data_IF_261129863218
#
_entry.id   IF_261129863218
#
_cell.length_a   1.000
_cell.length_b   1.000
_cell.length_c   1.000
_cell.angle_alpha   90.00
_cell.angle_beta   90.00
_cell.angle_gamma   90.00
#
_symmetry.space_group_name_H-M   'P 1'
#
loop_
_entity.id
_entity.type
_entity.pdbx_description
1 polymer ?
#
# COMPACT_ATOMS: atom_id res chain seq x y z
N UNK A 1 65.43 50.01 10.02
CA UNK A 1 64.80 49.83 10.53
C UNK A 1 63.42 49.36 11.05
N UNK A 2 63.47 48.29 10.68
CA UNK A 2 61.93 47.92 10.55
C UNK A 2 61.30 46.86 11.84
N UNK A 3 60.74 46.89 12.24
CA UNK A 3 60.55 46.43 13.91
C UNK A 3 59.41 44.92 13.02
N UNK A 4 59.89 43.88 13.21
CA UNK A 4 58.46 42.59 12.91
C UNK A 4 57.83 42.79 14.62
N UNK A 5 56.46 43.27 14.59
CA UNK A 5 55.69 42.29 15.69
C UNK A 5 54.54 41.15 15.06
N UNK A 6 55.00 40.02 15.93
CA UNK A 6 54.33 38.57 15.60
C UNK A 6 53.46 38.85 16.98
N UNK A 7 51.83 38.64 16.84
CA UNK A 7 50.91 38.03 17.89
C UNK A 7 50.14 36.58 16.85
N UNK A 8 50.41 35.56 16.97
CA UNK A 8 49.60 34.60 16.43
C UNK A 8 48.16 34.68 17.15
N UNK A 9 47.74 34.11 16.62
CA UNK A 9 46.28 33.54 17.94
C UNK A 9 44.86 33.95 17.40
N UNK A 10 44.04 33.67 16.92
CA UNK A 10 43.18 32.30 16.89
C UNK A 10 42.04 32.39 15.74
N UNK A 11 41.61 31.06 15.70
CA UNK A 11 40.67 30.71 14.59
C UNK A 11 39.10 30.99 15.43
N UNK A 12 38.12 30.82 14.54
CA UNK A 12 37.11 30.00 14.72
C UNK A 12 35.92 30.66 14.47
N UNK A 13 35.52 30.01 13.37
CA UNK A 13 34.46 30.33 12.51
C UNK A 13 32.95 29.83 13.35
N UNK A 14 32.12 30.83 13.56
CA UNK A 14 30.52 30.49 13.92
C UNK A 14 29.67 29.70 12.51
N UNK A 15 29.96 28.81 12.50
CA UNK A 15 28.71 27.82 11.25
C UNK A 15 27.24 28.08 12.12
N UNK A 16 26.40 28.43 11.47
CA UNK A 16 24.78 28.77 11.42
C UNK A 16 24.67 27.08 10.81
N UNK A 17 23.85 26.39 12.03
CA UNK A 17 23.29 25.24 11.77
C UNK A 17 21.85 25.65 12.39
N UNK A 18 21.02 25.74 11.76
CA UNK A 18 19.12 25.35 11.50
C UNK A 18 19.35 24.13 11.29
N UNK A 19 19.36 23.24 11.98
CA UNK A 19 18.60 21.56 11.32
C UNK A 19 17.06 21.81 11.46
N UNK A 20 16.69 21.76 10.52
CA UNK A 20 15.36 21.56 9.83
C UNK A 20 15.21 20.33 9.72
N UNK A 21 14.31 19.87 10.78
CA UNK A 21 14.84 18.00 10.59
C UNK A 21 13.11 18.03 9.76
N UNK A 22 13.86 17.52 8.64
CA UNK A 22 12.55 16.66 7.78
C UNK A 22 12.33 15.16 8.53
N UNK A 23 11.57 15.05 8.67
CA UNK A 23 10.87 13.85 9.09
C UNK A 23 10.19 13.21 7.77
N UNK A 24 10.77 12.85 6.86
CA UNK A 24 10.44 12.27 5.44
C UNK A 24 9.90 11.15 6.28
N UNK A 25 8.19 11.62 5.87
CA UNK A 25 7.17 10.46 6.40
C UNK A 25 7.25 9.10 5.36
N UNK A 26 8.30 8.29 6.06
CA UNK A 26 8.18 6.77 5.17
C UNK A 26 7.03 6.83 4.82
N UNK A 27 6.06 7.02 4.03
CA UNK A 27 5.11 5.75 3.71
C UNK A 27 5.31 4.66 3.12
N UNK A 28 5.07 3.72 3.60
CA UNK A 28 4.64 2.55 3.65
C UNK A 28 4.92 2.51 2.50
N UNK A 29 5.84 1.82 1.38
CA UNK A 29 5.67 1.31 -0.04
C UNK A 29 4.57 0.23 -0.46
N UNK A 30 3.92 0.74 -1.78
CA UNK A 30 2.66 -0.09 -2.05
C UNK A 30 2.99 -1.42 -1.90
N UNK A 31 2.34 -2.64 -1.40
CA UNK A 31 2.12 -3.71 -1.38
C UNK A 31 2.19 -4.22 -2.78
N UNK A 32 3.92 -5.14 -3.15
CA UNK A 32 4.13 -5.35 -4.09
C UNK A 32 4.25 -7.19 -4.54
N UNK A 33 3.99 -7.96 -4.87
CA UNK A 33 4.08 -8.95 -5.21
C UNK A 33 2.71 -9.85 -5.75
N UNK A 34 2.54 -10.90 -5.28
CA UNK A 34 1.25 -11.84 -5.44
C UNK A 34 1.12 -12.63 -4.24
N UNK A 35 -0.35 -12.65 -3.70
CA UNK A 35 -1.04 -12.85 -2.55
C UNK A 35 -1.76 -13.49 -2.85
N UNK A 36 -2.24 -14.60 -1.51
CA UNK A 36 -3.49 -15.73 -1.67
C UNK A 36 -4.25 -15.47 -0.31
N UNK A 37 -5.39 -16.24 -0.07
CA UNK A 37 -5.76 -16.10 1.29
C UNK A 37 -7.41 -16.04 1.14
N UNK A 38 -8.42 -16.04 1.88
CA UNK A 38 -9.66 -15.44 2.68
C UNK A 38 -9.64 -14.84 2.89
N UNK A 39 -11.41 -13.94 2.13
CA UNK A 39 -12.21 -12.72 2.29
C UNK A 39 -13.11 -13.47 2.76
N UNK A 40 -13.84 -12.29 3.38
CA UNK A 40 -15.27 -12.85 3.97
C UNK A 40 -16.16 -11.27 3.80
N UNK A 41 -18.03 -11.75 3.97
CA UNK A 41 -18.61 -10.59 4.23
C UNK A 41 -19.56 -11.47 5.02
N UNK A 42 -20.77 -10.77 5.57
CA UNK A 42 -21.45 -10.97 6.62
C UNK A 42 -22.32 -12.80 6.15
N UNK A 43 -22.47 -12.99 4.57
CA UNK A 43 -22.80 -14.00 4.02
C UNK A 43 -22.00 -14.71 3.29
N UNK A 44 -20.60 -14.79 3.02
CA UNK A 44 -20.02 -15.66 2.06
C UNK A 44 -18.68 -15.53 2.35
N UNK A 45 -17.98 -16.60 2.03
CA UNK A 45 -16.38 -16.43 2.29
C UNK A 45 -16.03 -16.66 0.93
N UNK A 46 -14.39 -16.26 0.16
CA UNK A 46 -14.09 -16.60 -1.10
C UNK A 46 -12.67 -16.10 -1.09
N UNK A 47 -12.17 -17.56 -1.92
CA UNK A 47 -10.78 -17.88 -1.76
C UNK A 47 -9.85 -16.74 -3.18
N UNK A 48 -9.32 -15.34 -2.49
CA UNK A 48 -8.68 -14.43 -3.64
C UNK A 48 -7.23 -14.74 -3.88
N UNK A 49 -7.02 -14.66 -4.96
CA UNK A 49 -5.38 -14.48 -5.40
C UNK A 49 -5.73 -12.54 -5.85
N UNK A 50 -4.86 -12.27 -5.21
CA UNK A 50 -4.01 -10.62 -5.21
C UNK A 50 -2.54 -10.51 -6.22
N UNK A 51 -2.25 -9.52 -6.93
CA UNK A 51 -1.36 -9.22 -7.48
C UNK A 51 -1.10 -7.54 -7.11
N UNK A 52 -0.35 -7.26 -6.74
CA UNK A 52 0.05 -5.89 -6.92
C UNK A 52 1.41 -5.59 -7.12
N UNK A 53 0.76 -4.31 -7.76
CA UNK A 53 2.33 -2.99 -8.92
C UNK A 53 1.92 -1.55 -8.08
N UNK A 54 2.75 -1.10 -8.10
CA UNK A 54 3.18 0.48 -7.36
C UNK A 54 1.52 1.50 -8.70
N UNK A 55 0.77 0.58 -8.94
CA UNK A 55 -0.55 1.64 -10.01
C UNK A 55 -1.85 1.01 -9.85
N UNK A 56 -1.53 -0.40 -9.24
CA UNK A 56 -2.60 -1.49 -10.07
C UNK A 56 -3.20 -2.57 -9.11
N UNK A 57 -4.02 -3.01 -8.30
CA UNK A 57 -3.96 -4.45 -7.94
C UNK A 57 -5.18 -5.29 -8.32
N UNK A 58 -5.06 -6.48 -9.25
CA UNK A 58 -5.55 -7.20 -9.88
C UNK A 58 -5.80 -8.94 -8.59
N UNK A 59 -7.33 -8.47 -8.52
CA UNK A 59 -8.07 -9.47 -7.89
C UNK A 59 -8.90 -10.45 -8.79
N UNK A 60 -8.44 -11.92 -8.06
CA UNK A 60 -9.01 -12.95 -8.86
C UNK A 60 -10.04 -13.86 -7.82
N UNK A 61 -11.26 -13.74 -7.78
CA UNK A 61 -11.59 -14.50 -6.76
C UNK A 61 -12.24 -16.08 -7.35
N UNK A 62 -11.93 -17.14 -6.81
CA UNK A 62 -12.55 -18.23 -6.87
C UNK A 62 -13.69 -18.88 -6.79
N UNK A 63 -13.81 -19.96 -7.17
CA UNK A 63 -15.71 -20.32 -6.90
C UNK A 63 -16.21 -19.89 -5.43
N UNK A 64 -17.63 -19.07 -5.23
CA UNK A 64 -18.13 -20.00 -6.42
C UNK A 64 -18.37 -18.44 -7.63
N UNK A 65 -17.71 -17.70 -7.03
CA UNK A 65 -18.00 -16.06 -8.18
C UNK A 65 -16.82 -16.42 -9.39
N UNK A 66 -15.67 -16.79 -9.52
CA UNK A 66 -14.61 -16.81 -10.60
C UNK A 66 -14.87 -15.86 -11.57
N UNK A 67 -14.26 -14.71 -11.13
CA UNK A 67 -14.42 -13.37 -11.83
C UNK A 67 -12.88 -12.78 -10.69
N UNK A 68 -12.68 -11.92 -11.83
CA UNK A 68 -11.77 -10.92 -11.95
C UNK A 68 -12.36 -9.39 -11.88
N UNK A 69 -11.44 -8.67 -10.90
CA UNK A 69 -11.55 -7.37 -10.99
C UNK A 69 -10.30 -6.69 -10.37
N UNK A 70 -9.76 -5.67 -11.33
CA UNK A 70 -8.68 -4.72 -11.51
C UNK A 70 -9.03 -3.21 -10.38
N UNK A 71 -7.89 -2.93 -9.86
CA UNK A 71 -8.38 -1.62 -8.62
C UNK A 71 -6.92 -0.69 -9.48
N UNK A 72 -7.44 0.62 -9.69
CA UNK A 72 -6.09 1.47 -9.80
C UNK A 72 -6.10 2.26 -8.36
N UNK A 73 -4.58 1.75 -8.03
CA UNK A 73 -4.09 3.10 -6.93
C UNK A 73 -4.53 4.65 -7.07
N UNK A 74 -5.16 4.96 -5.86
CA UNK A 74 -5.41 6.31 -5.75
C UNK A 74 -4.08 7.12 -4.77
N UNK A 75 -4.29 7.03 -3.82
CA UNK A 75 -3.58 7.08 -2.44
C UNK A 75 -2.68 6.24 -1.55
N UNK A 76 -1.95 6.40 -0.59
CA UNK A 76 -1.63 5.81 0.16
C UNK A 76 -1.72 7.08 1.52
N UNK A 77 -1.91 6.27 3.15
CA UNK A 77 -2.04 7.43 4.17
C UNK A 77 -1.61 6.35 5.51
N UNK A 78 -2.16 6.77 6.65
CA UNK A 78 -1.75 5.66 7.71
C UNK A 78 -2.86 4.77 8.38
N UNK A 79 -3.59 4.53 7.53
CA UNK A 79 -4.64 2.63 7.00
C UNK A 79 -4.43 2.08 6.20
N UNK A 80 -3.66 2.68 5.10
CA UNK A 80 -2.92 1.98 3.69
C UNK A 80 -2.96 2.55 2.55
N UNK A 81 -2.93 1.40 1.69
CA UNK A 81 -3.04 1.70 -0.39
C UNK A 81 -4.68 2.13 -0.21
N UNK A 82 -4.82 3.28 -1.12
CA UNK A 82 -6.17 2.77 -0.98
C UNK A 82 -6.51 3.03 -2.77
N UNK A 83 -7.14 1.94 -3.11
CA UNK A 83 -7.52 1.75 -4.62
C UNK A 83 -9.10 1.55 -5.08
N UNK A 84 -9.22 2.39 -6.12
CA UNK A 84 -10.57 2.30 -6.86
C UNK A 84 -10.76 1.28 -8.21
N UNK A 85 -11.69 0.75 -7.79
CA UNK A 85 -12.53 -0.33 -8.45
C UNK A 85 -12.52 0.17 -10.09
N UNK A 86 -12.11 -0.61 -11.00
CA UNK A 86 -12.50 -0.53 -12.47
C UNK A 86 -13.68 -1.74 -13.08
N UNK A 87 -14.63 -0.97 -14.00
CA UNK A 87 -15.54 -1.92 -14.02
C UNK A 87 -15.01 -3.09 -14.65
N UNK A 88 -15.40 -4.23 -14.16
CA UNK A 88 -14.93 -5.41 -14.01
C UNK A 88 -15.56 -5.63 -15.84
N UNK A 89 -14.12 -6.25 -16.54
CA UNK A 89 -14.59 -6.92 -18.02
C UNK A 89 -14.45 -8.44 -18.05
N UNK A 90 -15.96 -9.15 -18.18
CA UNK A 90 -16.39 -10.39 -18.79
C UNK A 90 -16.74 -10.92 -16.97
N UNK A 91 -16.26 -9.95 -15.70
CA UNK A 91 -16.81 -10.53 -14.75
C UNK A 91 -18.16 -10.54 -14.52
N UNK A 92 -18.71 -12.14 -13.43
CA UNK A 92 -20.00 -12.31 -13.47
C UNK A 92 -20.60 -11.00 -11.99
N UNK A 93 -21.80 -11.22 -12.02
CA UNK A 93 -22.88 -10.36 -11.07
C UNK A 93 -21.59 -10.17 -9.42
N UNK A 94 -21.49 -11.07 -9.36
CA UNK A 94 -20.28 -10.31 -8.10
C UNK A 94 -19.51 -9.42 -8.06
N UNK A 95 -18.22 -9.93 -9.43
CA UNK A 95 -17.48 -8.49 -9.63
C UNK A 95 -18.28 -7.05 -10.09
N UNK A 96 -18.74 -7.22 -10.96
CA UNK A 96 -20.26 -6.05 -11.15
C UNK A 96 -20.12 -5.21 -10.00
N UNK A 97 -21.03 -5.77 -9.22
CA UNK A 97 -21.31 -5.46 -8.26
C UNK A 97 -20.56 -4.90 -6.94
N UNK A 98 -19.19 -5.07 -7.33
CA UNK A 98 -17.71 -4.46 -6.61
C UNK A 98 -17.84 -3.03 -6.80
N UNK A 99 -18.02 -2.90 -8.06
CA UNK A 99 -18.17 -1.30 -8.90
C UNK A 99 -19.63 -0.56 -8.90
N UNK A 100 -19.65 0.80 -8.40
CA UNK A 100 -18.26 0.95 -8.03
C UNK A 100 -17.83 0.72 -6.63
N UNK A 101 -16.92 0.85 -5.78
CA UNK A 101 -16.49 0.56 -4.68
C UNK A 101 -14.53 0.56 -4.55
N UNK A 102 -14.36 0.82 -3.38
CA UNK A 102 -12.90 0.94 -3.18
C UNK A 102 -12.16 -0.33 -2.20
N UNK A 103 -11.04 -0.01 -2.22
CA UNK A 103 -10.24 -1.46 -1.88
C UNK A 103 -8.97 -0.71 -1.13
N UNK A 104 -8.84 -1.18 0.08
CA UNK A 104 -8.05 -0.53 0.93
C UNK A 104 -6.83 -1.63 1.13
N UNK A 105 -5.58 -1.58 1.20
CA UNK A 105 -4.95 -2.73 1.41
C UNK A 105 -3.68 -2.02 3.04
N UNK A 106 -4.06 -3.03 3.81
CA UNK A 106 -2.46 -2.47 5.04
C UNK A 106 -1.70 -4.02 5.04
N UNK A 107 -0.33 -3.24 5.04
CA UNK A 107 0.44 -4.85 5.25
C UNK A 107 0.99 -4.63 7.02
N UNK A 108 0.42 -5.31 7.86
CA UNK A 108 0.40 -5.45 8.76
C UNK A 108 2.27 -6.17 8.96
N UNK A 109 2.72 -7.13 7.96
CA UNK A 109 3.74 -7.61 7.92
C UNK A 109 4.51 -8.30 6.40
N UNK A 110 5.32 -8.23 6.03
CA UNK A 110 5.85 -8.54 5.15
C UNK A 110 5.39 -10.08 4.71
N UNK A 111 4.72 -10.55 5.11
CA UNK A 111 4.41 -12.00 5.14
C UNK A 111 2.69 -11.97 5.04
N UNK A 112 2.32 -11.20 5.54
CA UNK A 112 0.70 -10.78 5.62
C UNK A 112 -0.25 -9.28 5.11
N UNK A 113 -1.04 -9.33 4.24
CA UNK A 113 -1.54 -8.54 3.94
C UNK A 113 -3.21 -8.13 3.76
N UNK A 114 -3.73 -7.28 4.90
CA UNK A 114 -5.07 -7.15 5.23
C UNK A 114 -5.90 -6.53 3.91
N UNK A 115 -6.91 -7.08 3.27
CA UNK A 115 -7.80 -6.59 2.52
C UNK A 115 -9.20 -6.32 3.00
N UNK A 116 -9.57 -4.97 2.71
CA UNK A 116 -10.44 -4.51 2.98
C UNK A 116 -11.68 -3.64 1.57
N UNK A 117 -12.52 -4.92 0.92
CA UNK A 117 -13.27 -4.33 -0.10
C UNK A 117 -14.48 -3.71 0.46
N UNK A 118 -14.71 -2.66 0.02
CA UNK A 118 -15.99 -2.10 0.40
C UNK A 118 -16.67 -1.04 -0.78
N UNK A 119 -18.36 -1.42 -0.75
CA UNK A 119 -18.84 -0.49 -1.32
C UNK A 119 -20.42 0.39 -0.96
N UNK A 120 -21.19 0.44 -1.22
CA UNK A 120 -22.16 0.76 -0.39
C UNK A 120 -23.45 -0.05 -0.09
N UNK A 121 -23.44 -1.30 -1.06
CA UNK A 121 -23.72 -2.50 -0.06
C UNK A 121 -23.26 -3.58 0.53
N UNK A 122 -21.92 -4.17 0.52
CA UNK A 122 -20.80 -5.10 0.77
C UNK A 122 -19.79 -4.21 1.16
N UNK A 123 -19.50 -5.25 2.58
CA UNK A 123 -18.06 -4.70 2.60
C UNK A 123 -17.23 -6.43 2.66
N UNK A 124 -16.07 -6.76 2.37
CA UNK A 124 -15.20 -7.61 2.57
C UNK A 124 -14.45 -7.82 2.99
N UNK A 125 -13.54 -8.12 3.85
CA UNK A 125 -12.50 -8.33 4.93
C UNK A 125 -11.74 -9.79 4.68
N UNK A 126 -10.25 -9.97 4.66
CA UNK A 126 -9.62 -10.70 4.87
C UNK A 126 -8.19 -10.64 4.86
N UNK A 127 -7.63 -11.72 5.01
CA UNK A 127 -5.53 -11.09 4.98
C UNK A 127 -5.62 -12.48 4.51
N UNK A 128 -4.61 -11.78 3.48
CA UNK A 128 -4.14 -12.85 2.77
C UNK A 128 -2.42 -13.14 3.12
N UNK A 129 -1.86 -14.08 2.47
CA UNK A 129 -0.13 -14.46 2.67
C UNK A 129 0.62 -14.20 1.45
N UNK A 130 1.61 -13.90 1.70
CA UNK A 130 2.89 -14.09 0.57
C UNK A 130 2.89 -15.14 -0.36
N UNK A 131 2.61 -15.18 -1.52
CA UNK A 131 3.21 -16.37 -2.17
C UNK A 131 4.61 -16.29 -2.06
N UNK A 132 4.92 -15.84 -1.82
CA UNK A 132 6.07 -15.21 -2.68
C UNK A 132 7.72 -15.81 -1.00
N UNK A 133 6.83 -15.81 0.18
CA UNK A 133 7.30 -16.56 1.44
C UNK A 133 7.20 -18.28 1.38
N UNK A 134 6.60 -18.87 0.40
CA UNK A 134 6.36 -20.33 0.35
C UNK A 134 7.53 -20.92 -0.59
N UNK A 135 8.67 -20.21 -0.47
CA UNK A 135 10.00 -21.21 -1.61
C UNK A 135 11.57 -20.76 -0.83
#
# INVERSE_FOLDING_TARGET
MFRFNRKSHAIVAALLLCVCGNVLSQQAPAPAGTWDGVIRSDTARVHVDASFNPKLASLHFDEPFNCAIDASFLEADKDGSHYTFKPSVNGGQFCQGLYPGELLVSAPSAITLSLSLKNKKTAWTGNLTSTQASH
#
